data_IF_755166909837
#
_entry.id   IF_755166909837
#
_cell.length_a   1.000
_cell.length_b   1.000
_cell.length_c   1.000
_cell.angle_alpha   90.00
_cell.angle_beta   90.00
_cell.angle_gamma   90.00
#
_symmetry.space_group_name_H-M   'P 1'
#
loop_
_entity.id
_entity.type
_entity.pdbx_description
1 polymer ?
#
# COMPACT_ATOMS: atom_id res chain seq x y z
N UNK A 1 13.87 -22.02 17.18
CA UNK A 1 13.16 -21.88 16.93
C UNK A 1 13.05 -21.11 15.78
N UNK A 2 13.14 -21.46 14.33
CA UNK A 2 13.76 -20.13 13.50
C UNK A 2 12.49 -20.03 13.16
N UNK A 3 12.60 -18.56 13.53
CA UNK A 3 11.48 -17.84 13.04
C UNK A 3 11.79 -16.63 11.87
N UNK A 4 11.14 -18.13 10.90
CA UNK A 4 11.40 -17.64 9.36
C UNK A 4 10.63 -16.26 8.90
N UNK A 5 10.90 -15.26 9.28
CA UNK A 5 10.70 -14.01 8.29
C UNK A 5 9.43 -14.08 6.87
N UNK A 6 8.31 -15.11 7.47
CA UNK A 6 7.38 -14.81 6.28
C UNK A 6 7.06 -13.46 6.03
N UNK A 7 7.68 -12.45 5.36
CA UNK A 7 6.99 -11.24 5.01
C UNK A 7 5.70 -11.41 4.29
N UNK A 8 4.79 -11.73 4.63
CA UNK A 8 3.54 -11.12 4.08
C UNK A 8 3.51 -10.55 3.27
N UNK A 9 3.90 -10.83 2.03
CA UNK A 9 3.82 -9.84 0.92
C UNK A 9 2.46 -8.75 0.54
N UNK A 10 2.10 -8.15 1.85
CA UNK A 10 0.94 -7.20 2.08
C UNK A 10 0.20 -6.80 3.59
N UNK A 11 0.10 -5.43 3.95
CA UNK A 11 -0.51 -5.74 4.70
C UNK A 11 -2.44 -5.65 4.96
N UNK A 12 -2.78 -5.92 6.35
CA UNK A 12 -3.74 -5.98 6.98
C UNK A 12 -4.91 -5.91 6.36
N UNK A 13 -5.11 -4.31 6.01
CA UNK A 13 -6.01 -3.06 5.32
C UNK A 13 -5.80 -3.31 3.87
N UNK A 14 -5.62 -4.75 2.86
CA UNK A 14 -5.27 -4.60 1.89
C UNK A 14 -6.74 -4.31 1.19
N UNK A 15 -6.93 -3.53 0.04
CA UNK A 15 -8.36 -3.57 -1.04
C UNK A 15 -8.37 -4.57 -1.98
N UNK A 16 -9.34 -5.11 -2.00
CA UNK A 16 -9.78 -5.98 -3.20
C UNK A 16 -9.46 -5.28 -4.55
N UNK A 17 -9.04 -5.68 -5.40
CA UNK A 17 -9.35 -5.07 -7.15
C UNK A 17 -9.68 -5.75 -8.15
N UNK A 18 -10.93 -5.08 -8.18
CA UNK A 18 -11.69 -6.16 -9.78
C UNK A 18 -10.88 -6.27 -10.26
N UNK A 19 -10.99 -7.64 -11.11
CA UNK A 19 -9.87 -7.82 -12.67
C UNK A 19 -10.53 -7.11 -13.44
N UNK A 20 -9.84 -6.37 -14.75
CA UNK A 20 -10.59 -5.94 -15.70
C UNK A 20 -8.99 -6.34 -17.21
N UNK A 21 -9.75 -6.67 -17.92
CA UNK A 21 -8.90 -7.06 -19.34
C UNK A 21 -8.41 -6.01 -19.90
N UNK A 22 -8.92 -5.27 -20.27
CA UNK A 22 -8.73 -3.43 -20.86
C UNK A 22 -7.71 -2.90 -19.90
N UNK A 23 -6.77 -2.28 -20.69
CA UNK A 23 -5.64 -1.03 -20.05
C UNK A 23 -6.41 0.11 -19.69
N UNK A 24 -7.59 0.06 -20.43
CA UNK A 24 -7.93 1.88 -20.13
C UNK A 24 -8.21 1.67 -18.79
N UNK A 25 -9.22 0.67 -17.99
CA UNK A 25 -9.44 0.26 -16.91
C UNK A 25 -8.37 0.00 -15.74
N UNK A 26 -7.23 -0.83 -16.26
CA UNK A 26 -6.51 -1.06 -15.45
C UNK A 26 -5.46 0.27 -15.05
N UNK A 27 -5.75 1.54 -15.60
CA UNK A 27 -4.73 2.55 -16.14
C UNK A 27 -5.86 3.75 -15.42
N UNK A 28 -7.33 3.39 -15.01
CA UNK A 28 -8.07 4.46 -14.62
C UNK A 28 -7.30 4.76 -13.57
N UNK A 29 -8.04 6.02 -12.81
CA UNK A 29 -7.48 6.47 -11.51
C UNK A 29 -7.75 5.62 -10.49
N UNK A 30 -9.06 4.85 -10.28
CA UNK A 30 -9.52 4.28 -8.69
C UNK A 30 -8.60 3.05 -8.64
N UNK A 31 -8.22 2.07 -10.44
CA UNK A 31 -7.61 1.50 -10.23
C UNK A 31 -5.99 1.70 -9.77
N UNK A 32 -5.39 2.76 -10.07
CA UNK A 32 -4.10 2.78 -9.99
C UNK A 32 -3.98 3.80 -8.15
N UNK A 33 -5.20 3.98 -7.68
CA UNK A 33 -5.23 4.43 -6.64
C UNK A 33 -4.90 3.34 -5.50
N UNK A 34 -5.87 2.40 -5.88
CA UNK A 34 -5.64 0.89 -5.03
C UNK A 34 -4.25 0.16 -5.37
N UNK A 35 -3.80 0.40 -6.51
CA UNK A 35 -2.28 -0.27 -6.22
C UNK A 35 -0.88 1.12 -5.50
N UNK A 36 -1.51 1.77 -5.21
CA UNK A 36 -0.64 2.70 -4.76
C UNK A 36 -0.81 2.37 -2.81
N UNK A 37 -1.84 2.25 -2.78
CA UNK A 37 -2.13 2.08 -1.31
C UNK A 37 -2.02 0.38 -0.74
N UNK A 38 -2.15 -0.65 -1.79
CA UNK A 38 -1.63 -1.97 -0.96
C UNK A 38 -0.13 -1.78 -1.18
N UNK A 39 0.87 -0.89 -1.91
CA UNK A 39 1.88 -1.07 -1.77
C UNK A 39 2.48 -0.16 -0.68
N UNK A 40 1.61 0.12 0.44
CA UNK A 40 1.89 0.57 1.33
C UNK A 40 2.81 -0.20 2.62
N UNK A 41 3.63 0.04 3.69
CA UNK A 41 3.81 -0.74 4.65
C UNK A 41 2.39 -1.04 5.65
N UNK A 42 2.76 -1.88 6.65
CA UNK A 42 1.97 -1.91 7.85
C UNK A 42 1.79 -1.10 8.77
N UNK A 43 3.23 -0.52 8.93
CA UNK A 43 3.21 0.49 9.93
C UNK A 43 2.85 1.80 9.28
N UNK A 44 2.60 2.57 8.07
CA UNK A 44 2.05 3.51 7.72
C UNK A 44 0.46 2.99 7.28
N UNK A 45 0.01 1.98 7.27
CA UNK A 45 -1.37 2.19 7.17
C UNK A 45 -1.82 1.37 8.22
N UNK A 46 -1.29 1.60 9.15
CA UNK A 46 -1.47 1.40 10.60
C UNK A 46 -1.77 2.20 11.55
N UNK A 47 -1.25 3.32 11.29
CA UNK A 47 -0.84 5.45 11.93
C UNK A 47 -2.22 4.62 12.74
N UNK A 48 -1.54 5.55 13.93
CA UNK A 48 -2.91 6.12 14.95
C UNK A 48 -3.55 6.90 14.94
N UNK A 49 -2.56 8.12 14.13
CA UNK A 49 -3.49 9.62 13.76
C UNK A 49 -3.40 9.74 11.71
N UNK A 50 -4.25 10.22 11.79
CA UNK A 50 -4.08 10.94 10.24
C UNK A 50 -3.07 12.01 9.81
N UNK A 51 -2.24 12.80 10.92
CA UNK A 51 -1.18 14.10 10.91
C UNK A 51 -0.05 12.59 11.03
N UNK A 52 0.30 11.33 11.73
CA UNK A 52 1.19 10.37 11.72
C UNK A 52 1.24 9.70 10.63
N UNK A 53 -0.19 9.71 10.06
CA UNK A 53 0.19 8.89 8.54
C UNK A 53 0.23 9.20 7.40
N UNK A 54 0.06 10.92 7.45
CA UNK A 54 0.67 11.81 6.15
C UNK A 54 2.13 12.22 6.66
N UNK A 55 2.43 12.00 7.69
CA UNK A 55 4.36 12.40 8.28
C UNK A 55 4.92 11.14 7.66
N UNK A 56 4.10 9.77 8.13
CA UNK A 56 4.92 8.49 7.52
C UNK A 56 5.18 8.56 5.89
N UNK A 57 3.69 8.57 5.23
CA UNK A 57 3.80 9.11 3.75
C UNK A 57 4.48 9.61 3.40
N UNK A 58 4.98 10.77 3.66
CA UNK A 58 5.59 11.80 3.08
C UNK A 58 7.22 11.19 3.16
N UNK A 59 7.52 10.73 4.21
CA UNK A 59 9.14 10.01 4.60
C UNK A 59 9.24 9.36 3.33
N UNK A 60 8.26 8.11 3.48
CA UNK A 60 8.25 6.85 2.61
C UNK A 60 8.61 6.98 0.94
N UNK A 61 7.82 8.75 0.58
CA UNK A 61 8.39 9.07 -0.74
C UNK A 61 9.58 9.66 -0.89
N UNK A 62 10.14 10.37 0.00
CA UNK A 62 11.22 10.67 -0.07
C UNK A 62 12.59 9.99 0.38
N UNK A 63 12.50 9.10 1.23
CA UNK A 63 13.43 8.00 1.23
C UNK A 63 13.66 6.92 0.66
N UNK A 64 12.64 6.83 -0.58
CA UNK A 64 12.95 5.80 -2.22
C UNK A 64 13.56 6.61 -2.99
N UNK A 65 14.93 7.45 -3.05
CA UNK A 65 15.68 8.14 -4.16
C UNK A 65 17.02 7.68 -4.20
#
# INVERSE_FOLDING_TARGET
MEQGDRQTIGHSKKIMKNQCHRNIKKLSFPHRTVDIWNRLSEEIVTAESVCKFKEKLDKCRYTTR
#
